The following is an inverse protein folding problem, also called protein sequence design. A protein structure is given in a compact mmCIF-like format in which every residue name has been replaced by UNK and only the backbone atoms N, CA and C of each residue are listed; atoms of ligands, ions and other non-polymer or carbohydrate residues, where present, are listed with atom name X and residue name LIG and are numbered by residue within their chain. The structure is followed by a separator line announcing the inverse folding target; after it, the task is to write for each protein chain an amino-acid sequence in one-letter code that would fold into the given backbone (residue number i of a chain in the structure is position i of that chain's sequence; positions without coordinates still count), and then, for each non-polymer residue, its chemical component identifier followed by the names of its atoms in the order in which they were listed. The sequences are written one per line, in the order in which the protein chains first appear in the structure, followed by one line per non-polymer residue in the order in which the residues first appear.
data_IF_205074945298
#
_entry.id   IF_205074945298
#
_cell.length_a   1.000
_cell.length_b   1.000
_cell.length_c   1.000
_cell.angle_alpha   90.00
_cell.angle_beta   90.00
_cell.angle_gamma   90.00
#
_symmetry.space_group_name_H-M   'P 1'
#
loop_
_entity.id
_entity.type
_entity.pdbx_description
1 polymer ?
#
# COMPACT_ATOMS: atom_id res chain seq x y z
N UNK A 1 -12.17 14.48 76.86
CA UNK A 1 -10.23 15.12 76.25
C UNK A 1 -9.55 14.07 75.03
N UNK A 2 -10.02 14.72 73.67
CA UNK A 2 -9.52 13.46 72.82
C UNK A 2 -7.84 14.66 72.53
N UNK A 3 -7.13 13.18 72.18
CA UNK A 3 -6.01 13.32 71.55
C UNK A 3 -5.30 13.05 70.01
N UNK A 4 -5.38 14.48 69.61
CA UNK A 4 -5.21 14.54 68.03
C UNK A 4 -3.92 14.25 67.92
N UNK A 5 -3.74 13.10 67.22
CA UNK A 5 -2.18 12.11 66.92
C UNK A 5 -1.75 13.23 65.79
N UNK A 6 -0.39 14.20 66.27
CA UNK A 6 -0.25 14.81 65.11
C UNK A 6 0.53 13.66 64.42
N UNK A 7 0.50 13.01 62.77
CA UNK A 7 0.76 12.23 62.31
C UNK A 7 2.26 13.06 62.04
N UNK A 8 3.19 12.67 61.98
CA UNK A 8 4.57 13.83 61.41
C UNK A 8 4.43 13.40 59.95
N UNK A 9 4.35 14.41 59.83
CA UNK A 9 4.68 14.83 57.72
C UNK A 9 5.91 14.58 57.62
N UNK A 10 6.71 13.19 57.07
CA UNK A 10 7.96 13.29 56.17
C UNK A 10 7.65 13.93 55.08
N UNK A 11 8.90 14.81 54.92
CA UNK A 11 9.12 16.10 53.80
C UNK A 11 10.09 15.11 52.55
N UNK A 12 9.53 14.91 51.68
CA UNK A 12 9.98 14.21 50.67
C UNK A 12 11.96 14.80 50.49
N UNK A 13 12.68 14.29 50.46
CA UNK A 13 13.91 14.56 50.14
C UNK A 13 13.91 15.34 49.13
N UNK A 14 14.72 15.96 48.42
CA UNK A 14 15.67 17.00 47.12
C UNK A 14 15.94 15.53 46.32
N UNK A 15 16.59 14.33 46.75
CA UNK A 15 17.35 13.49 45.55
C UNK A 15 15.98 12.15 46.16
N UNK A 16 15.10 12.26 46.51
CA UNK A 16 14.37 10.96 46.39
C UNK A 16 13.53 11.40 45.03
N UNK A 17 12.97 12.72 45.22
CA UNK A 17 11.95 13.64 43.98
C UNK A 17 12.80 13.78 42.64
N UNK A 18 14.04 13.79 42.61
CA UNK A 18 15.11 13.40 41.55
C UNK A 18 14.78 12.30 40.42
N UNK A 19 15.85 11.07 41.50
CA UNK A 19 15.32 9.84 41.08
C UNK A 19 14.12 9.50 40.58
N UNK A 20 13.01 10.24 41.64
CA UNK A 20 11.42 9.61 40.33
C UNK A 20 10.77 9.98 39.55
N UNK A 21 11.61 11.18 39.45
CA UNK A 21 11.37 12.02 38.09
C UNK A 21 12.42 10.86 36.79
N UNK A 22 13.40 10.52 37.58
CA UNK A 22 14.47 10.35 36.58
C UNK A 22 13.88 8.66 36.00
N UNK A 23 13.51 8.25 36.87
CA UNK A 23 12.91 6.76 36.87
C UNK A 23 11.61 6.70 36.16
N UNK A 24 10.70 8.06 35.82
CA UNK A 24 9.42 8.05 35.38
C UNK A 24 10.10 8.55 33.62
N UNK A 25 10.57 9.46 33.52
CA UNK A 25 11.51 9.65 32.73
C UNK A 25 11.95 8.40 31.65
N UNK A 26 12.42 7.47 32.32
CA UNK A 26 12.85 6.28 31.37
C UNK A 26 11.70 5.08 31.41
N UNK A 27 10.84 5.26 32.03
CA UNK A 27 9.45 4.49 31.80
C UNK A 27 8.86 4.92 30.58
N UNK A 28 8.55 6.31 30.59
CA UNK A 28 7.76 6.68 29.63
C UNK A 28 8.50 6.87 28.53
N UNK A 29 10.05 6.82 28.37
CA UNK A 29 10.84 6.59 26.91
C UNK A 29 10.13 5.14 26.33
N UNK A 30 10.33 4.63 27.17
CA UNK A 30 10.18 2.79 27.05
C UNK A 30 9.03 2.73 26.07
N UNK A 31 7.67 3.34 27.23
CA UNK A 31 6.66 3.20 26.07
C UNK A 31 6.19 3.40 24.83
N UNK A 32 7.58 4.96 24.43
CA UNK A 32 6.87 5.74 23.50
C UNK A 32 7.92 5.04 22.34
N UNK A 33 8.97 4.33 22.68
CA UNK A 33 9.79 3.24 22.12
C UNK A 33 8.42 1.63 21.22
N UNK A 34 7.71 1.20 22.40
CA UNK A 34 6.75 0.28 21.65
C UNK A 34 5.86 0.85 20.43
N UNK A 35 5.38 2.33 21.18
CA UNK A 35 3.88 3.09 20.43
C UNK A 35 4.86 3.29 18.77
N UNK A 36 6.08 3.67 18.73
CA UNK A 36 6.44 3.90 17.63
C UNK A 36 6.27 2.65 16.88
N UNK A 37 6.68 1.39 17.08
CA UNK A 37 6.97 0.31 16.56
C UNK A 37 5.35 0.12 16.44
N UNK A 38 4.59 0.18 16.82
CA UNK A 38 2.65 -0.36 16.72
C UNK A 38 2.66 0.59 15.82
N UNK A 39 2.98 1.70 15.13
CA UNK A 39 2.55 2.62 14.53
C UNK A 39 2.80 2.30 13.24
N UNK A 40 4.17 1.75 12.83
CA UNK A 40 4.76 1.11 11.85
C UNK A 40 3.95 0.00 11.52
N UNK A 41 4.13 -0.97 12.22
CA UNK A 41 3.43 -2.40 11.98
C UNK A 41 1.98 -2.21 11.07
N UNK A 42 1.16 -1.17 11.72
CA UNK A 42 -0.04 -0.64 11.55
C UNK A 42 -0.41 -0.01 10.32
N UNK A 43 0.68 0.55 9.66
CA UNK A 43 1.10 1.33 8.77
C UNK A 43 1.11 0.33 7.47
N UNK A 44 2.07 -0.76 7.71
CA UNK A 44 2.10 -1.38 7.04
C UNK A 44 0.82 -2.69 6.71
N UNK A 45 0.22 -2.98 7.77
CA UNK A 45 -0.88 -3.47 7.56
C UNK A 45 -1.86 -3.05 5.94
N UNK A 46 -2.32 -1.38 6.87
CA UNK A 46 -2.83 -0.74 6.13
C UNK A 46 -3.07 -0.35 4.79
N UNK A 47 -2.04 -0.38 4.53
CA UNK A 47 -1.27 -0.38 2.97
C UNK A 47 -1.81 -1.83 2.17
N UNK A 48 -1.29 -2.80 2.77
CA UNK A 48 -1.66 -4.40 2.15
C UNK A 48 -3.14 -4.17 1.67
N UNK A 49 -3.94 -4.03 2.67
CA UNK A 49 -5.61 -3.77 3.06
C UNK A 49 -5.83 -2.65 1.75
N UNK A 50 -5.27 -1.58 1.29
CA UNK A 50 -5.31 -0.47 0.10
C UNK A 50 -4.91 -1.38 -0.89
N UNK A 51 -3.77 -1.97 -1.27
CA UNK A 51 -3.64 -2.72 -1.92
C UNK A 51 -4.46 -3.66 -2.48
N UNK A 52 -5.26 -4.39 -1.85
CA UNK A 52 -6.11 -5.59 -1.99
C UNK A 52 -7.27 -4.70 -2.41
N UNK A 53 -8.05 -3.63 -1.97
CA UNK A 53 -8.84 -3.13 -2.47
C UNK A 53 -8.49 -2.92 -3.95
N UNK A 54 -7.75 -2.28 -4.12
CA UNK A 54 -7.13 -1.45 -5.58
C UNK A 54 -7.08 -2.91 -6.58
N UNK A 55 -6.93 -4.53 -6.03
CA UNK A 55 -6.91 -5.51 -6.91
C UNK A 55 -8.44 -5.34 -7.44
N UNK A 56 -9.47 -5.22 -5.95
CA UNK A 56 -11.02 -5.44 -6.23
C UNK A 56 -11.20 -4.57 -6.85
N UNK A 57 -11.33 -3.09 -6.98
CA UNK A 57 -11.95 -2.51 -7.89
C UNK A 57 -11.35 -2.51 -9.36
N UNK A 58 -10.95 -2.94 -9.34
CA UNK A 58 -9.98 -3.28 -10.69
C UNK A 58 -10.58 -4.33 -11.46
N UNK A 59 -10.92 -5.34 -10.42
CA UNK A 59 -11.91 -6.47 -10.90
C UNK A 59 -13.44 -6.04 -10.81
N UNK A 60 -13.88 -4.80 -10.45
CA UNK A 60 -15.16 -4.47 -10.64
C UNK A 60 -15.12 -3.61 -11.79
N UNK A 61 -14.30 -3.54 -12.14
CA UNK A 61 -14.42 -2.25 -13.51
C UNK A 61 -14.82 -3.12 -14.46
N UNK A 62 -13.75 -4.59 -14.40
CA UNK A 62 -13.44 -5.11 -15.77
C UNK A 62 -15.55 -5.82 -15.82
N UNK A 63 -15.71 -6.41 -14.13
CA UNK A 63 -17.51 -6.57 -14.96
C UNK A 63 -18.03 -5.81 -15.54
N UNK A 64 -17.78 -4.89 -15.00
CA UNK A 64 -19.01 -3.39 -16.01
C UNK A 64 -18.52 -3.64 -17.45
N UNK A 65 -17.20 -3.95 -17.86
CA UNK A 65 -17.28 -3.44 -18.99
C UNK A 65 -17.60 -4.65 -20.00
N UNK A 66 -18.21 -4.61 -20.86
CA UNK A 66 -18.51 -5.09 -22.19
C UNK A 66 -17.81 -5.90 -22.70
N UNK A 67 -17.65 -7.42 -22.93
CA UNK A 67 -17.15 -8.52 -23.57
C UNK A 67 -15.77 -8.22 -22.22
N UNK A 68 -15.53 -7.88 -21.24
CA UNK A 68 -14.35 -8.03 -20.43
C UNK A 68 -13.57 -9.57 -20.70
N UNK A 69 -13.91 -10.34 -20.85
CA UNK A 69 -13.19 -11.74 -21.00
C UNK A 69 -13.03 -11.68 -22.41
N UNK A 70 -13.37 -11.22 -23.50
CA UNK A 70 -12.62 -11.15 -24.93
C UNK A 70 -11.02 -10.27 -24.65
N UNK A 71 -11.63 -9.31 -23.95
CA UNK A 71 -10.98 -7.89 -23.91
C UNK A 71 -9.66 -8.15 -22.66
N UNK A 72 -9.72 -9.50 -22.28
CA UNK A 72 -8.55 -9.55 -20.98
C UNK A 72 -6.80 -8.75 -21.10
N UNK A 73 -6.35 -9.22 -22.48
CA UNK A 73 -5.22 -8.64 -23.26
C UNK A 73 -4.97 -6.79 -23.36
N UNK A 74 -6.41 -6.41 -23.04
CA UNK A 74 -6.26 -4.68 -22.86
C UNK A 74 -6.02 -4.08 -21.75
N UNK A 75 -6.12 -5.02 -20.40
CA UNK A 75 -5.72 -4.48 -19.41
C UNK A 75 -4.60 -5.01 -19.51
N UNK A 76 -3.63 -5.78 -20.05
CA UNK A 76 -2.51 -6.13 -19.38
C UNK A 76 -1.12 -4.93 -20.02
N UNK A 77 -0.50 -4.75 -18.57
CA UNK A 77 0.29 -3.65 -18.43
C UNK A 77 1.52 -3.74 -17.46
N UNK A 78 2.39 -3.35 -17.97
CA UNK A 78 3.98 -3.42 -17.09
C UNK A 78 3.87 -2.67 -16.02
N UNK A 79 5.24 -2.62 -14.96
CA UNK A 79 5.51 -1.63 -14.18
C UNK A 79 6.07 -0.42 -14.72
N UNK A 80 6.87 0.00 -15.85
CA UNK A 80 7.09 0.55 -16.46
C UNK A 80 6.17 1.54 -17.14
N UNK A 81 4.72 1.23 -16.89
CA UNK A 81 3.82 2.01 -17.58
C UNK A 81 3.28 2.72 -16.39
N UNK A 82 3.32 4.06 -16.32
CA UNK A 82 2.87 4.38 -15.29
C UNK A 82 1.06 5.08 -15.77
N UNK A 83 0.60 5.49 -15.09
CA UNK A 83 -1.31 6.19 -15.72
C UNK A 83 -1.00 7.44 -16.03
N UNK A 84 0.00 7.96 -16.04
CA UNK A 84 0.71 9.16 -17.09
C UNK A 84 0.78 9.04 -18.31
N UNK A 85 1.20 7.89 -18.62
CA UNK A 85 2.02 7.34 -19.70
C UNK A 85 1.32 6.64 -20.70
N UNK A 86 0.15 6.52 -20.05
CA UNK A 86 -1.09 5.65 -20.56
C UNK A 86 -1.98 6.78 -21.26
N UNK A 87 -2.06 6.74 -22.71
CA UNK A 87 -3.13 7.18 -23.55
C UNK A 87 -4.43 6.62 -23.77
N UNK A 88 -5.12 7.32 -23.59
CA UNK A 88 -6.82 7.10 -23.44
C UNK A 88 -7.45 7.93 -23.39
N UNK A 89 -8.30 7.29 -24.84
CA UNK A 89 -9.78 8.28 -24.69
C UNK A 89 -10.66 8.13 -23.96
N UNK A 90 -11.35 9.78 -23.45
CA UNK A 90 -11.84 10.22 -22.23
C UNK A 90 -13.16 9.30 -22.73
N UNK A 91 -13.50 8.30 -21.81
CA UNK A 91 -14.73 7.73 -21.90
C UNK A 91 -15.69 8.38 -20.79
N UNK A 92 -15.67 9.37 -19.83
CA UNK A 92 -16.79 10.49 -19.26
C UNK A 92 -17.66 11.51 -20.17
N UNK A 93 -16.83 11.50 -21.23
CA UNK A 93 -17.84 12.61 -21.81
C UNK A 93 -18.62 12.14 -23.45
N UNK A 94 -18.38 10.43 -23.95
CA UNK A 94 -19.00 10.12 -25.00
C UNK A 94 -18.45 8.66 -24.95
N UNK A 95 -19.60 7.88 -25.40
CA UNK A 95 -19.33 6.39 -25.54
C UNK A 95 -17.87 5.89 -26.34
N UNK A 96 -17.36 4.98 -25.40
CA UNK A 96 -16.20 3.96 -26.14
C UNK A 96 -16.17 2.98 -26.79
N UNK A 97 -15.36 2.15 -27.32
CA UNK A 97 -15.55 0.86 -27.46
C UNK A 97 -15.54 0.04 -26.85
N UNK A 98 -15.32 -1.09 -26.27
CA UNK A 98 -14.63 -1.87 -25.37
C UNK A 98 -12.92 -1.63 -25.25
N UNK A 99 -12.54 -1.65 -26.15
CA UNK A 99 -10.89 -1.49 -25.98
C UNK A 99 -10.79 -0.24 -25.50
N UNK A 100 -11.09 0.76 -25.42
CA UNK A 100 -11.32 2.32 -25.11
C UNK A 100 -11.39 2.28 -23.49
N UNK A 101 -12.25 1.83 -23.48
CA UNK A 101 -13.02 1.68 -22.12
C UNK A 101 -12.47 0.77 -20.86
N UNK A 102 -11.63 0.05 -21.62
CA UNK A 102 -10.78 -0.88 -21.06
C UNK A 102 -9.18 0.05 -20.46
N UNK A 103 -8.64 0.79 -21.71
CA UNK A 103 -7.84 1.94 -21.95
C UNK A 103 -7.81 3.10 -20.70
N UNK A 104 -9.15 3.45 -20.77
CA UNK A 104 -9.54 4.80 -19.96
C UNK A 104 -9.57 3.87 -18.94
N UNK A 105 -9.90 2.95 -18.17
CA UNK A 105 -10.38 2.24 -16.49
C UNK A 105 -8.50 1.72 -16.27
N UNK A 106 -7.72 1.22 -17.06
CA UNK A 106 -6.46 1.10 -16.54
C UNK A 106 -5.79 2.41 -16.65
N UNK A 107 -6.08 3.29 -17.24
CA UNK A 107 -5.12 4.63 -16.70
C UNK A 107 -5.95 4.79 -15.17
N UNK A 108 -7.19 5.16 -15.65
CA UNK A 108 -8.01 5.71 -14.41
C UNK A 108 -7.14 4.96 -13.00
N UNK A 109 -6.85 3.50 -13.50
CA UNK A 109 -6.97 2.55 -12.18
C UNK A 109 -5.24 2.96 -11.63
N UNK A 110 -4.62 2.91 -12.64
CA UNK A 110 -3.15 2.57 -12.44
C UNK A 110 -2.65 4.28 -11.77
N UNK A 111 -3.48 5.23 -12.19
CA UNK A 111 -3.18 6.82 -11.19
C UNK A 111 -3.71 7.00 -9.78
N UNK A 112 -4.94 6.18 -9.78
CA UNK A 112 -5.23 5.95 -8.73
C UNK A 112 -4.10 4.97 -7.70
N UNK A 113 -3.77 3.88 -8.19
CA UNK A 113 -2.65 2.89 -7.59
C UNK A 113 -1.01 3.91 -6.96
N UNK A 114 -1.14 4.92 -7.91
CA UNK A 114 0.04 5.72 -7.70
C UNK A 114 -0.14 6.84 -6.44
N UNK A 115 -1.45 7.36 -6.17
CA UNK A 115 -1.94 8.07 -5.53
C UNK A 115 -1.94 7.89 -3.68
N UNK A 116 -2.78 6.44 -3.78
CA UNK A 116 -2.84 5.59 -2.80
C UNK A 116 -1.76 5.05 -1.96
N UNK A 117 -0.94 4.90 -2.61
CA UNK A 117 0.10 3.78 -2.44
C UNK A 117 1.81 4.63 -2.34
N UNK A 118 2.51 4.89 -1.26
CA UNK A 118 4.09 5.42 -1.67
C UNK A 118 5.05 4.56 -2.85
N UNK A 119 5.33 5.70 -3.83
CA UNK A 119 5.53 5.05 -4.90
C UNK A 119 5.03 3.95 -5.64
N UNK A 120 3.78 3.85 -5.44
CA UNK A 120 2.81 2.49 -6.17
C UNK A 120 2.72 2.66 -7.51
N UNK A 121 3.41 1.03 -8.01
CA UNK A 121 3.37 0.67 -9.19
C UNK A 121 2.55 -0.31 -9.64
N UNK A 122 2.01 -1.02 -10.66
CA UNK A 122 1.15 -2.27 -10.99
C UNK A 122 1.46 -2.73 -12.31
N UNK A 123 1.08 -3.71 -12.08
CA UNK A 123 1.89 -4.94 -13.39
C UNK A 123 0.64 -5.79 -13.25
N UNK A 124 0.08 -5.79 -14.65
CA UNK A 124 -1.25 -7.08 -14.76
C UNK A 124 -0.75 -7.66 -16.17
N UNK A 125 -0.48 -8.65 -15.96
CA UNK A 125 -0.31 -9.69 -17.19
C UNK A 125 -0.90 -11.08 -17.51
N UNK A 126 -1.05 -11.60 -18.43
CA UNK A 126 -2.04 -12.81 -18.56
C UNK A 126 -1.45 -14.17 -18.07
N UNK A 127 -2.10 -14.73 -17.54
CA UNK A 127 -1.85 -15.98 -17.10
C UNK A 127 -0.96 -16.91 -18.12
N UNK A 128 0.04 -18.27 -17.45
CA UNK A 128 1.15 -18.40 -18.67
C UNK A 128 -0.09 -19.71 -19.17
N UNK A 129 -0.24 -19.59 -20.40
CA UNK A 129 -0.38 -20.82 -21.30
C UNK A 129 -1.82 -19.77 -21.85
N UNK A 130 -2.45 -19.25 -21.20
CA UNK A 130 -3.74 -18.54 -21.84
C UNK A 130 -2.70 -17.30 -23.30
N UNK A 131 -2.56 -18.13 -24.19
CA UNK A 131 -2.68 -17.48 -25.51
C UNK A 131 -3.61 -17.15 -26.73
N UNK A 132 -4.52 -17.93 -26.79
CA UNK A 132 -5.62 -17.74 -27.69
C UNK A 132 -6.74 -16.91 -26.55
N UNK A 133 -7.59 -16.03 -27.34
CA UNK A 133 -8.37 -14.95 -27.01
C UNK A 133 -9.46 -15.63 -26.59
N UNK A 134 -9.62 -16.31 -26.90
CA UNK A 134 -10.88 -17.41 -26.81
C UNK A 134 -11.37 -18.33 -24.93
N UNK A 135 -9.66 -18.36 -25.09
CA UNK A 135 -9.67 -19.22 -23.75
C UNK A 135 -9.20 -18.61 -22.36
N UNK A 136 -9.12 -17.37 -22.58
CA UNK A 136 -8.16 -16.74 -21.44
C UNK A 136 -9.61 -15.97 -20.39
N UNK A 137 -8.84 -16.29 -19.17
CA UNK A 137 -10.11 -16.21 -17.72
C UNK A 137 -9.39 -16.39 -17.22
N UNK A 138 -7.64 -15.61 -17.13
CA UNK A 138 -7.02 -15.71 -15.69
C UNK A 138 -6.40 -14.10 -16.54
N UNK A 139 -6.15 -13.59 -14.91
CA UNK A 139 -5.39 -12.41 -15.14
C UNK A 139 -4.43 -11.89 -13.48
N UNK A 140 -3.08 -11.75 -13.94
CA UNK A 140 -2.45 -11.97 -12.84
C UNK A 140 -2.53 -10.26 -12.66
N UNK A 141 -2.34 -9.67 -11.19
CA UNK A 141 -2.30 -8.43 -10.89
C UNK A 141 -1.25 -8.57 -10.09
N UNK A 142 0.09 -7.73 -10.06
CA UNK A 142 0.91 -7.37 -9.17
C UNK A 142 0.97 -5.87 -8.62
N UNK A 143 0.64 -5.71 -7.21
CA UNK A 143 0.94 -4.14 -7.00
C UNK A 143 2.13 -4.21 -6.07
N UNK A 144 3.27 -3.03 -6.36
CA UNK A 144 4.08 -2.49 -5.36
C UNK A 144 4.41 -1.65 -4.91
N UNK A 145 4.65 -1.20 -3.94
CA UNK A 145 5.10 -0.17 -3.69
C UNK A 145 6.22 0.07 -2.26
N UNK A 146 6.28 0.92 -1.84
CA UNK A 146 7.37 1.17 -1.10
C UNK A 146 7.30 0.97 0.54
N UNK A 147 7.71 0.42 1.50
CA UNK A 147 7.50 0.53 2.52
C UNK A 147 8.56 0.89 3.47
N UNK A 148 8.01 1.71 4.83
CA UNK A 148 9.15 2.33 5.88
C UNK A 148 10.78 2.45 5.02
N UNK A 149 11.09 3.22 4.69
CA UNK A 149 12.91 3.20 3.77
C UNK A 149 13.48 4.35 5.34
N UNK A 150 14.53 3.28 6.17
CA UNK A 150 15.33 3.62 6.81
C UNK A 150 16.17 4.76 6.27
N UNK A 151 16.46 6.04 6.98
CA UNK A 151 17.46 7.27 5.98
C UNK A 151 18.29 6.71 5.32
N UNK A 152 19.15 6.95 4.53
CA UNK A 152 20.03 6.24 3.75
C UNK A 152 20.12 5.21 3.46
N UNK A 153 19.09 4.67 2.94
CA UNK A 153 18.22 3.59 1.77
C UNK A 153 18.11 3.86 0.61
N UNK A 154 19.34 3.63 -0.63
CA UNK A 154 19.14 4.37 -1.87
C UNK A 154 17.88 3.85 -2.63
N UNK A 155 16.81 4.63 -3.16
CA UNK A 155 16.04 4.38 -3.87
C UNK A 155 16.37 3.47 -4.92
N UNK A 156 16.90 2.58 -4.80
CA UNK A 156 16.54 1.30 -6.28
C UNK A 156 15.62 1.47 -6.80
N UNK A 157 14.83 1.79 -7.80
CA UNK A 157 13.86 1.73 -8.64
C UNK A 157 13.07 0.29 -8.48
N UNK A 158 12.14 0.19 -8.17
CA UNK A 158 10.98 -1.48 -8.24
C UNK A 158 11.86 -1.73 -9.34
N UNK A 159 13.15 -2.77 -9.39
CA UNK A 159 13.73 -3.47 -10.92
C UNK A 159 12.51 -4.45 -10.67
N UNK A 160 11.86 -4.00 -12.04
CA UNK A 160 10.73 -5.04 -12.82
C UNK A 160 11.70 -6.73 -13.27
N UNK A 161 12.89 -6.35 -13.78
CA UNK A 161 13.18 -7.67 -13.82
C UNK A 161 13.61 -8.79 -12.86
N UNK A 162 13.85 -8.05 -11.47
CA UNK A 162 13.77 -8.71 -9.94
C UNK A 162 12.89 -9.43 -9.75
N UNK A 163 11.48 -8.69 -10.22
CA UNK A 163 10.15 -9.55 -9.87
C UNK A 163 9.78 -10.24 -11.14
N UNK A 164 9.95 -10.86 -12.24
CA UNK A 164 9.96 -11.21 -12.95
C UNK A 164 11.12 -12.32 -12.93
N UNK A 165 11.05 -13.29 -12.97
CA UNK A 165 12.33 -14.02 -12.84
C UNK A 165 13.06 -14.17 -14.89
N UNK A 166 14.53 -14.52 -14.84
CA UNK A 166 14.67 -14.63 -15.71
C UNK A 166 13.99 -15.16 -17.04
N UNK A 167 13.48 -16.14 -16.88
CA UNK A 167 12.93 -17.03 -17.62
C UNK A 167 11.28 -17.07 -17.51
N UNK A 168 11.03 -15.62 -17.04
CA UNK A 168 9.24 -15.02 -17.28
C UNK A 168 8.48 -15.48 -16.52
N UNK A 169 8.84 -16.68 -15.38
CA UNK A 169 8.14 -17.37 -14.48
C UNK A 169 7.94 -16.74 -13.17
N UNK A 170 7.38 -16.87 -12.56
CA UNK A 170 6.76 -16.70 -10.88
C UNK A 170 7.06 -17.32 -9.95
#
# INVERSE_FOLDING_TARGET
MQMISRSRQRGLSLIESLVAIFVTALGILGILGVQMRTLTDTQTSVRRAQAVRLIEDLGERMKVSPNALLGLADYASGYDQEGSDLTATDCSSAPCTPAEQAGYDLKQWKTTVQQTLPLGQASIFLAPGETANANRRQLGVMIAWRENEREGTKTDDIDASKVRGADGTF
#
